data_IF_863647884737
#
_entry.id   IF_863647884737
#
_cell.length_a   1.000
_cell.length_b   1.000
_cell.length_c   1.000
_cell.angle_alpha   90.00
_cell.angle_beta   90.00
_cell.angle_gamma   90.00
#
_symmetry.space_group_name_H-M   'P 1'
#
loop_
_entity.id
_entity.type
_entity.pdbx_description
1 polymer ?
#
# COMPACT_ATOMS: atom_id res chain seq x y z
N UNK A 1 12.45 13.98 28.89
CA UNK A 1 13.22 12.96 27.98
C UNK A 1 14.40 13.67 27.82
N UNK A 2 14.53 14.89 27.70
CA UNK A 2 16.11 15.81 27.49
C UNK A 2 16.41 16.34 26.10
N UNK A 3 14.54 16.79 25.30
CA UNK A 3 14.69 17.63 24.40
C UNK A 3 14.61 19.18 24.87
N UNK A 4 15.36 20.27 24.03
CA UNK A 4 14.72 21.39 24.36
C UNK A 4 13.45 21.27 23.98
N UNK A 5 12.23 22.26 24.85
CA UNK A 5 11.30 22.72 24.69
C UNK A 5 10.59 24.23 24.59
N UNK A 6 10.04 25.02 23.94
CA UNK A 6 9.96 26.29 24.19
C UNK A 6 8.62 26.39 22.85
N UNK A 7 7.09 26.45 24.26
CA UNK A 7 6.23 26.64 23.47
C UNK A 7 6.15 25.46 22.66
N UNK A 8 6.11 25.34 21.65
CA UNK A 8 4.96 24.07 20.95
C UNK A 8 6.41 24.08 20.17
N UNK A 9 7.48 24.79 19.76
CA UNK A 9 9.01 24.20 19.49
C UNK A 9 9.57 23.19 20.08
N UNK A 10 9.98 21.84 19.47
CA UNK A 10 10.97 21.09 19.99
C UNK A 10 12.26 20.51 19.63
N UNK A 11 13.39 21.43 20.16
CA UNK A 11 14.68 20.78 19.47
C UNK A 11 15.22 19.64 19.79
N UNK A 12 15.76 18.56 19.28
CA UNK A 12 16.24 17.02 19.65
C UNK A 12 17.23 17.02 19.49
N UNK A 13 18.58 16.61 20.08
CA UNK A 13 19.66 16.66 20.13
C UNK A 13 20.33 15.10 19.25
N UNK A 14 20.96 15.28 18.78
CA UNK A 14 21.46 14.00 17.58
C UNK A 14 21.55 12.82 18.73
N UNK A 15 22.33 12.57 19.57
CA UNK A 15 22.37 11.90 20.47
C UNK A 15 21.01 10.85 21.22
N UNK A 16 20.83 12.02 21.54
CA UNK A 16 18.90 11.04 22.18
C UNK A 16 18.58 11.18 20.61
N UNK A 17 18.02 11.86 19.30
CA UNK A 17 17.17 11.60 18.43
C UNK A 17 17.54 9.71 18.15
N UNK A 18 18.75 9.33 18.05
CA UNK A 18 19.29 8.49 17.49
C UNK A 18 19.53 7.03 18.20
N UNK A 19 19.46 7.85 19.98
CA UNK A 19 19.03 6.54 20.82
C UNK A 19 17.52 6.41 20.72
N UNK A 20 16.81 6.89 20.68
CA UNK A 20 15.34 6.78 20.64
C UNK A 20 15.19 5.61 19.27
N UNK A 21 15.23 6.09 17.88
CA UNK A 21 15.13 5.67 17.00
C UNK A 21 16.08 4.20 16.86
N UNK A 22 17.03 3.94 17.51
CA UNK A 22 17.64 2.63 17.69
C UNK A 22 16.77 1.67 18.62
N UNK A 23 16.10 2.02 19.55
CA UNK A 23 14.79 0.83 19.92
C UNK A 23 14.06 0.60 18.66
N UNK A 24 13.60 1.18 17.99
CA UNK A 24 12.62 0.48 16.89
C UNK A 24 13.13 -1.13 16.46
N UNK A 25 12.13 -2.13 16.66
CA UNK A 25 13.02 -3.24 15.58
C UNK A 25 12.83 -3.32 14.15
N UNK A 26 13.95 -3.47 14.08
CA UNK A 26 14.61 -3.62 12.51
C UNK A 26 12.97 -4.76 11.60
N UNK A 27 12.51 -5.72 12.41
CA UNK A 27 11.55 -6.50 11.92
C UNK A 27 10.41 -6.52 12.84
N UNK A 28 9.26 -6.99 12.21
CA UNK A 28 8.24 -7.48 12.97
C UNK A 28 7.49 -7.97 12.09
N UNK A 29 6.38 -8.69 12.61
CA UNK A 29 5.38 -9.40 11.99
C UNK A 29 3.78 -8.91 11.81
N UNK A 30 3.46 -8.26 11.42
CA UNK A 30 1.70 -7.83 10.94
C UNK A 30 1.08 -9.28 10.72
N UNK A 31 0.39 -9.54 11.90
CA UNK A 31 -0.82 -10.61 11.62
C UNK A 31 -1.88 -10.56 11.09
N UNK A 32 -2.41 -11.60 10.28
CA UNK A 32 -3.83 -11.59 9.82
C UNK A 32 -4.53 -12.35 10.15
N UNK A 33 -5.88 -11.57 9.54
CA UNK A 33 -7.38 -12.69 10.11
C UNK A 33 -6.94 -14.50 9.82
N UNK A 34 -6.41 -14.62 8.79
CA UNK A 34 -6.29 -15.75 8.77
C UNK A 34 -4.34 -15.80 8.78
N UNK A 35 -4.05 -16.76 9.63
CA UNK A 35 -2.60 -17.23 9.90
C UNK A 35 -1.95 -16.81 8.63
N UNK A 36 -2.29 -17.83 7.65
CA UNK A 36 -1.20 -18.14 6.21
C UNK A 36 -1.24 -16.98 5.62
N UNK A 37 -1.86 -15.93 5.89
CA UNK A 37 -2.24 -14.26 4.95
C UNK A 37 -0.97 -13.38 5.88
N UNK A 38 -0.27 -13.95 7.28
CA UNK A 38 0.51 -13.11 7.48
C UNK A 38 1.62 -12.44 7.44
N UNK A 39 2.11 -11.65 7.62
CA UNK A 39 3.54 -10.94 6.42
C UNK A 39 4.51 -10.44 7.37
N UNK A 40 5.99 -10.54 7.63
CA UNK A 40 6.67 -9.82 8.01
C UNK A 40 7.18 -8.57 7.37
N UNK A 41 7.47 -7.55 7.86
CA UNK A 41 8.09 -6.04 7.23
C UNK A 41 9.46 -5.71 7.94
N UNK A 42 10.46 -5.61 7.65
CA UNK A 42 11.39 -5.25 7.57
C UNK A 42 12.43 -6.08 6.91
N UNK A 43 13.51 -6.15 7.04
CA UNK A 43 14.74 -7.03 6.52
C UNK A 43 14.78 -6.85 5.37
N UNK A 44 14.31 -8.28 4.41
CA UNK A 44 14.87 -8.35 3.02
C UNK A 44 12.83 -8.45 2.66
N UNK A 45 11.84 -8.65 3.32
CA UNK A 45 10.29 -8.65 3.39
C UNK A 45 10.32 -7.27 2.80
N UNK A 46 9.14 -7.87 1.53
CA UNK A 46 8.70 -6.46 0.91
C UNK A 46 7.01 -6.71 1.23
N UNK A 47 5.98 -5.99 1.33
CA UNK A 47 4.50 -6.21 1.46
C UNK A 47 4.06 -4.94 0.62
N UNK A 48 3.47 -5.35 -0.08
CA UNK A 48 2.41 -4.90 -1.12
C UNK A 48 0.71 -4.54 -0.95
N UNK A 49 0.97 -3.05 -0.74
CA UNK A 49 -0.79 -2.88 -0.48
C UNK A 49 -1.48 -1.64 -1.62
N UNK A 50 -2.30 -1.78 -2.05
CA UNK A 50 -3.17 -1.21 -2.87
C UNK A 50 -3.15 0.51 -2.58
N UNK A 51 -3.98 1.55 -3.53
CA UNK A 51 -4.30 2.57 -3.12
C UNK A 51 -5.28 2.80 -1.87
N UNK A 52 -4.95 4.36 -1.52
CA UNK A 52 -5.32 4.98 0.13
C UNK A 52 -6.20 6.24 0.00
N UNK A 53 -7.19 6.81 -0.29
CA UNK A 53 -7.72 7.95 0.21
C UNK A 53 -8.32 8.37 -0.98
N UNK A 54 -8.64 7.81 -1.96
CA UNK A 54 -9.55 8.36 -2.86
C UNK A 54 -11.10 8.87 -3.16
N UNK A 55 -11.05 10.29 -2.79
CA UNK A 55 -12.87 10.13 -3.16
C UNK A 55 -13.41 10.08 -4.48
N UNK A 56 -12.41 9.48 -5.31
CA UNK A 56 -13.97 9.05 -6.48
C UNK A 56 -12.96 8.10 -6.94
N UNK A 57 -13.73 7.43 -7.79
CA UNK A 57 -13.57 6.27 -8.19
C UNK A 57 -14.24 6.20 -10.27
N UNK A 58 -13.18 5.46 -10.84
CA UNK A 58 -13.22 5.17 -12.25
C UNK A 58 -13.69 3.95 -12.17
N UNK A 59 -15.31 3.33 -12.24
CA UNK A 59 -16.10 2.50 -12.33
C UNK A 59 -15.66 1.70 -13.22
N UNK A 60 -16.26 0.07 -13.22
CA UNK A 60 -16.50 -0.83 -14.30
C UNK A 60 -16.84 -0.10 -15.79
N UNK A 61 -17.92 1.11 -15.78
CA UNK A 61 -18.26 1.61 -16.89
C UNK A 61 -17.68 2.47 -17.31
N UNK A 62 -16.45 2.93 -16.11
CA UNK A 62 -15.47 3.65 -17.03
C UNK A 62 -15.27 5.07 -16.07
N UNK A 63 -16.72 5.18 -15.92
CA UNK A 63 -16.98 6.70 -15.39
C UNK A 63 -16.45 7.16 -14.33
N UNK A 64 -16.00 8.41 -13.98
CA UNK A 64 -16.18 8.94 -12.75
C UNK A 64 -16.43 9.63 -11.81
N UNK A 65 -16.37 9.41 -11.06
CA UNK A 65 -17.72 9.40 -9.81
C UNK A 65 -17.02 9.61 -8.44
N UNK A 66 -17.88 9.96 -7.04
CA UNK A 66 -17.54 9.75 -5.83
C UNK A 66 -17.71 8.55 -5.95
N UNK A 67 -16.93 7.97 -4.85
CA UNK A 67 -16.77 6.74 -4.09
C UNK A 67 -17.90 6.09 -2.99
N UNK A 68 -18.33 5.21 -3.26
CA UNK A 68 -19.39 4.75 -2.16
C UNK A 68 -18.63 3.37 -1.38
N UNK A 69 -19.41 3.40 -0.44
CA UNK A 69 -19.38 1.74 0.63
C UNK A 69 -19.00 0.37 -0.42
N UNK A 70 -20.56 0.83 -1.65
CA UNK A 70 -20.28 -0.50 -2.21
C UNK A 70 -18.68 -0.44 -3.58
N UNK A 71 -18.37 0.67 -3.66
CA UNK A 71 -17.36 0.73 -4.43
C UNK A 71 -16.02 0.29 -3.57
N UNK A 72 -16.21 0.53 -2.24
CA UNK A 72 -14.82 0.27 -1.10
C UNK A 72 -15.20 -1.56 -1.35
N UNK A 73 -16.40 -1.34 -0.89
CA UNK A 73 -16.57 -2.87 -0.67
C UNK A 73 -16.55 -4.41 -2.30
N UNK A 74 -16.09 -3.74 -2.94
CA UNK A 74 -15.32 -4.04 -4.50
C UNK A 74 -14.05 -4.30 -4.41
N UNK A 75 -13.85 -2.96 -4.06
CA UNK A 75 -11.93 -2.81 -4.03
C UNK A 75 -11.31 -3.88 -2.81
N UNK A 76 -12.14 -3.97 -1.67
CA UNK A 76 -11.65 -5.26 -0.75
C UNK A 76 -11.43 -6.33 -1.45
N UNK A 77 -12.84 -6.69 -1.99
CA UNK A 77 -13.07 -8.00 -2.71
C UNK A 77 -11.46 -8.25 -4.02
N UNK A 78 -11.50 -7.35 -4.40
CA UNK A 78 -10.48 -7.22 -5.56
C UNK A 78 -9.13 -7.36 -4.78
N UNK A 79 -8.62 -6.28 -3.78
CA UNK A 79 -7.41 -6.87 -2.92
C UNK A 79 -7.06 -8.15 -2.61
N UNK A 80 -8.18 -8.54 -2.20
CA UNK A 80 -8.41 -9.90 -1.25
C UNK A 80 -8.23 -11.13 -2.44
N UNK A 81 -8.85 -10.87 -3.37
CA UNK A 81 -8.31 -12.03 -4.81
C UNK A 81 -7.18 -11.56 -5.38
N UNK A 82 -6.40 -10.77 -4.93
CA UNK A 82 -5.18 -10.66 -5.78
C UNK A 82 -4.12 -11.31 -5.29
N UNK A 83 -3.51 -12.24 -5.77
CA UNK A 83 -2.72 -12.71 -5.25
C UNK A 83 -1.21 -12.13 -4.58
N UNK A 84 -1.26 -11.16 -5.22
CA UNK A 84 0.22 -10.36 -5.24
C UNK A 84 -0.26 -9.14 -4.27
N UNK A 85 -0.99 -8.55 -3.63
CA UNK A 85 -1.37 -8.10 -2.78
C UNK A 85 -1.17 -8.60 -1.36
N UNK A 86 -0.43 -7.93 -0.33
CA UNK A 86 -0.29 -8.79 1.07
C UNK A 86 -1.74 -8.32 2.28
N UNK A 87 -2.14 -7.07 1.56
CA UNK A 87 -2.96 -6.37 2.52
C UNK A 87 -4.08 -5.89 1.87
N UNK A 88 -4.99 -5.70 2.68
CA UNK A 88 -6.58 -5.21 1.87
C UNK A 88 -6.59 -3.37 1.95
N UNK A 89 -5.31 -3.07 2.73
CA UNK A 89 -5.34 -1.66 3.01
C UNK A 89 -6.63 -1.18 4.25
N UNK A 90 -7.24 0.15 4.08
CA UNK A 90 -8.42 -0.05 4.68
C UNK A 90 -9.29 1.41 3.52
N UNK A 91 -9.01 2.51 3.40
CA UNK A 91 -9.52 3.55 2.71
C UNK A 91 -9.19 3.47 1.56
N UNK A 92 -9.38 2.28 0.60
CA UNK A 92 -9.38 2.78 -0.68
C UNK A 92 -9.84 3.17 -1.46
N UNK A 93 -11.18 3.65 -1.27
CA UNK A 93 -11.78 4.85 -1.70
C UNK A 93 -12.26 5.14 -0.27
N UNK A 94 -13.09 6.36 -0.36
CA UNK A 94 -13.71 7.39 0.02
C UNK A 94 -15.16 6.89 0.49
N UNK A 95 -16.23 5.91 1.18
CA UNK A 95 -17.64 5.91 1.30
C UNK A 95 -17.89 7.20 1.06
N UNK A 96 -18.50 8.06 0.35
CA UNK A 96 -18.69 9.67 0.66
C UNK A 96 -20.47 9.91 0.81
N UNK A 97 -20.73 9.22 0.30
CA UNK A 97 -22.38 9.05 0.88
C UNK A 97 -22.50 8.82 2.83
N UNK A 98 -21.71 8.32 3.49
CA UNK A 98 -21.62 7.97 5.04
C UNK A 98 -20.84 9.68 5.41
N UNK A 99 -21.65 9.97 6.42
CA UNK A 99 -21.29 11.29 7.55
C UNK A 99 -20.18 10.87 7.57
N UNK A 100 -19.16 11.77 7.86
CA UNK A 100 -17.76 11.86 8.47
C UNK A 100 -17.17 10.99 9.45
N UNK A 101 -18.39 11.83 10.46
CA UNK A 101 -17.79 10.93 12.07
C UNK A 101 -17.97 9.19 12.25
N UNK A 102 -19.09 9.00 11.08
CA UNK A 102 -19.09 7.30 11.04
C UNK A 102 -18.61 6.63 10.29
N UNK A 103 -17.86 7.33 9.06
CA UNK A 103 -17.04 6.98 8.04
C UNK A 103 -16.31 5.65 8.46
N UNK A 104 -15.40 6.04 9.12
CA UNK A 104 -14.05 4.74 10.02
C UNK A 104 -14.90 3.72 9.97
N UNK A 105 -15.86 3.55 10.93
CA UNK A 105 -16.33 2.20 10.79
C UNK A 105 -16.70 1.29 10.13
N UNK A 106 -17.62 1.67 8.80
CA UNK A 106 -17.97 1.16 7.83
C UNK A 106 -16.50 0.73 6.91
N UNK A 107 -15.54 1.59 6.72
CA UNK A 107 -14.48 1.41 6.72
C UNK A 107 -13.95 -0.15 7.04
N UNK A 108 -13.87 -0.06 8.06
CA UNK A 108 -12.78 -1.07 8.91
C UNK A 108 -13.61 -2.28 8.61
N UNK A 109 -14.79 -2.19 8.60
CA UNK A 109 -15.76 -3.09 9.01
C UNK A 109 -15.30 -3.83 7.38
N UNK A 110 -15.89 -2.63 6.33
CA UNK A 110 -15.45 -3.80 4.89
C UNK A 110 -14.23 -4.36 4.66
N UNK A 111 -13.03 -3.92 5.21
CA UNK A 111 -11.58 -4.46 5.70
C UNK A 111 -11.49 -6.28 6.13
N UNK A 112 -12.18 -5.99 7.47
CA UNK A 112 -12.56 -6.81 7.96
C UNK A 112 -13.24 -7.73 7.09
N UNK A 113 -14.54 -7.76 6.67
CA UNK A 113 -15.54 -8.81 6.25
C UNK A 113 -15.19 -9.17 5.02
N UNK A 114 -14.41 -8.32 4.27
CA UNK A 114 -14.53 -9.04 2.46
C UNK A 114 -13.29 -9.66 2.08
N UNK A 115 -12.48 -9.56 3.20
CA UNK A 115 -10.93 -9.94 3.42
C UNK A 115 -10.12 -10.64 4.52
N UNK A 116 -9.36 -11.31 4.47
CA UNK A 116 -8.96 -12.15 5.79
C UNK A 116 -7.06 -11.64 5.95
N UNK A 117 -6.74 -10.45 4.98
CA UNK A 117 -5.40 -10.55 4.98
C UNK A 117 -5.22 -9.49 5.89
N UNK A 118 -3.84 -9.06 6.18
CA UNK A 118 -3.30 -7.74 7.23
C UNK A 118 -4.52 -6.38 6.60
N UNK A 119 -4.62 -5.69 7.46
CA UNK A 119 -5.68 -4.22 7.09
C UNK A 119 -4.87 -3.22 7.75
N UNK A 120 -5.99 -1.71 7.17
CA UNK A 120 -4.78 -0.70 8.05
C UNK A 120 -5.60 -0.25 8.70
N UNK A 121 -5.08 1.59 9.82
CA UNK A 121 -6.08 1.79 10.75
C UNK A 121 -6.33 2.92 10.21
N UNK A 122 -7.15 3.89 10.91
CA UNK A 122 -7.60 5.31 10.49
C UNK A 122 -6.78 5.88 11.96
N UNK A 123 -6.29 7.42 11.29
CA UNK A 123 -5.52 7.98 12.34
C UNK A 123 -6.03 9.45 12.45
N UNK A 124 -7.65 10.20 11.83
CA UNK A 124 -8.15 10.85 11.46
C UNK A 124 -8.68 11.83 13.28
N UNK A 125 -8.24 10.94 14.11
CA UNK A 125 -8.62 11.62 15.76
C UNK A 125 -8.52 10.58 16.59
N UNK A 126 -8.18 10.44 17.80
CA UNK A 126 -8.22 9.54 18.62
C UNK A 126 -9.09 9.15 18.75
N UNK A 127 -10.34 9.45 18.69
CA UNK A 127 -11.73 8.63 18.80
C UNK A 127 -11.70 7.29 18.09
N UNK A 128 -11.56 7.55 16.57
CA UNK A 128 -11.75 6.70 15.69
C UNK A 128 -10.49 5.73 15.41
N UNK A 129 -9.06 6.53 16.36
CA UNK A 129 -7.73 5.21 16.35
C UNK A 129 -8.67 4.35 17.67
N UNK A 130 -9.05 4.83 18.23
CA UNK A 130 -9.79 3.78 19.20
C UNK A 130 -10.45 2.87 19.02
N UNK A 131 -11.94 3.18 17.91
CA UNK A 131 -12.23 2.45 17.74
C UNK A 131 -12.13 1.15 16.88
N UNK A 132 -11.18 1.55 16.06
CA UNK A 132 -10.47 0.46 15.15
C UNK A 132 -9.70 -0.19 16.21
N UNK A 133 -9.05 0.14 17.33
CA UNK A 133 -8.57 -0.82 18.24
C UNK A 133 -9.27 -1.78 18.92
N UNK A 134 -10.66 -1.11 19.45
CA UNK A 134 -11.66 -2.16 19.70
C UNK A 134 -12.72 -3.09 18.69
N UNK A 135 -12.53 -2.64 17.46
CA UNK A 135 -12.89 -3.89 16.13
C UNK A 135 -11.95 -4.82 16.67
N UNK A 136 -10.30 -4.41 16.21
CA UNK A 136 -9.67 -5.42 16.39
C UNK A 136 -9.61 -6.02 17.48
N UNK A 137 -9.76 -5.98 18.35
CA UNK A 137 -9.82 -6.46 19.59
C UNK A 137 -11.16 -7.69 20.03
N UNK A 138 -12.46 -6.82 18.89
CA UNK A 138 -13.62 -8.15 18.53
C UNK A 138 -13.14 -9.33 17.52
N UNK A 139 -12.14 -8.62 16.78
CA UNK A 139 -11.89 -9.83 15.69
C UNK A 139 -10.89 -11.01 16.20
N UNK A 140 -9.93 -10.42 16.73
CA UNK A 140 -8.79 -10.77 16.77
C UNK A 140 -8.48 -11.75 18.90
N UNK A 141 -8.95 -11.18 19.42
CA UNK A 141 -9.09 -11.10 20.92
C UNK A 141 -8.28 -10.02 21.49
N UNK A 142 -9.03 -9.63 22.91
CA UNK A 142 -8.54 -7.90 23.74
C UNK A 142 -6.70 -8.53 24.00
N UNK A 143 -6.95 -9.34 24.67
CA UNK A 143 -5.34 -10.15 25.12
C UNK A 143 -4.35 -10.58 23.69
N UNK A 144 -4.58 -10.77 23.17
CA UNK A 144 -3.99 -11.30 22.03
C UNK A 144 -3.57 -9.66 20.90
N UNK A 145 -4.83 -8.65 21.12
CA UNK A 145 -3.85 -7.67 20.41
C UNK A 145 -3.10 -6.45 21.35
N UNK A 146 -2.92 -6.86 22.18
CA UNK A 146 -2.07 -6.39 23.96
C UNK A 146 -0.65 -7.09 23.31
N UNK A 147 -0.12 -7.82 22.76
CA UNK A 147 0.89 -8.76 22.40
C UNK A 147 1.16 -8.68 21.19
N UNK A 148 0.57 -8.86 20.05
CA UNK A 148 0.74 -8.87 18.96
C UNK A 148 0.06 -7.60 17.94
N UNK A 149 0.74 -7.25 16.73
CA UNK A 149 0.41 -6.62 15.79
C UNK A 149 -0.16 -6.91 15.07
N UNK A 150 -1.49 -6.15 14.82
CA UNK A 150 -2.69 -6.70 13.35
C UNK A 150 -3.18 -5.64 12.89
N UNK A 151 -2.75 -4.36 13.19
CA UNK A 151 -3.17 -3.11 12.44
C UNK A 151 -1.84 -2.40 11.96
N UNK A 152 -1.87 -1.87 11.09
CA UNK A 152 -0.98 -1.05 10.72
C UNK A 152 -1.33 0.56 10.32
N UNK A 153 -1.11 1.84 10.81
CA UNK A 153 -1.54 2.72 10.42
C UNK A 153 -0.44 3.77 9.97
N UNK A 154 -0.91 4.74 9.18
CA UNK A 154 -0.17 5.89 8.65
C UNK A 154 -0.48 7.40 9.26
N UNK A 155 0.71 7.58 9.59
CA UNK A 155 0.82 9.12 10.26
C UNK A 155 1.45 10.12 9.32
N UNK A 156 1.07 11.03 9.30
CA UNK A 156 1.87 12.44 7.90
C UNK A 156 2.16 13.59 9.51
N UNK A 157 3.14 14.24 8.85
CA UNK A 157 3.10 15.45 9.20
C UNK A 157 2.52 16.49 8.69
N UNK A 158 2.15 17.74 9.25
CA UNK A 158 1.97 19.39 8.14
C UNK A 158 3.53 19.96 7.91
N UNK A 159 3.71 19.02 6.61
CA UNK A 159 5.18 19.88 5.68
C UNK A 159 4.87 21.25 5.54
N UNK A 160 5.94 22.36 6.11
CA UNK A 160 7.27 21.83 6.86
C UNK A 160 7.06 21.77 8.60
N UNK A 161 7.71 20.71 8.82
CA UNK A 161 8.26 20.65 9.98
C UNK A 161 6.96 20.58 11.39
N UNK A 162 5.62 19.95 11.11
CA UNK A 162 4.64 20.25 11.97
C UNK A 162 3.95 19.09 12.18
N UNK A 163 3.73 18.41 13.77
CA UNK A 163 3.11 17.44 14.05
C UNK A 163 1.76 18.20 14.83
N UNK A 164 0.89 18.11 14.10
CA UNK A 164 -0.33 18.29 14.46
C UNK A 164 -0.92 17.15 16.21
N UNK A 165 -1.66 18.04 16.71
CA UNK A 165 -2.73 17.29 17.97
C UNK A 165 -3.11 15.96 17.20
N UNK A 166 -4.32 15.96 16.46
CA UNK A 166 -4.85 15.23 15.52
C UNK A 166 -3.69 14.02 15.70
N UNK A 167 -3.06 14.43 14.79
CA UNK A 167 -1.74 12.87 14.39
C UNK A 167 -1.26 12.73 15.67
N UNK A 168 -0.70 13.55 16.64
CA UNK A 168 0.03 12.90 18.02
C UNK A 168 -1.08 12.73 18.52
N UNK A 169 -2.50 12.54 18.54
CA UNK A 169 -3.11 11.89 19.30
C UNK A 169 -3.43 10.21 19.06
N UNK A 170 -3.70 10.60 17.98
CA UNK A 170 -3.86 8.94 17.28
C UNK A 170 -2.59 8.18 17.12
N UNK A 171 -1.31 8.72 17.39
CA UNK A 171 -0.11 8.15 17.32
C UNK A 171 0.01 7.40 19.02
N UNK A 172 -0.38 8.10 19.71
CA UNK A 172 -0.45 7.57 21.07
C UNK A 172 -1.35 7.11 21.25
N UNK A 173 -2.40 6.17 20.79
CA UNK A 173 -3.40 5.40 21.31
C UNK A 173 -2.59 3.89 20.12
N UNK A 174 -2.03 3.95 18.93
CA UNK A 174 -1.06 2.69 18.51
C UNK A 174 -0.36 2.42 19.02
N UNK A 175 0.84 3.71 19.30
CA UNK A 175 2.16 3.09 19.93
C UNK A 175 1.15 2.43 21.11
N UNK A 176 0.73 2.66 22.02
CA UNK A 176 0.86 2.11 22.95
C UNK A 176 0.23 1.10 23.20
N UNK A 177 -0.89 0.59 22.26
CA UNK A 177 -0.94 -0.67 21.59
C UNK A 177 -0.33 -1.87 20.93
N UNK A 178 1.13 -1.20 20.65
CA UNK A 178 1.92 -1.78 20.30
C UNK A 178 2.14 -2.17 18.91
N UNK A 179 0.83 -1.30 18.15
CA UNK A 179 0.77 -1.46 17.10
C UNK A 179 1.59 -0.22 16.07
N UNK A 180 2.03 -0.70 15.09
CA UNK A 180 3.13 -0.26 13.92
C UNK A 180 2.56 1.02 13.40
N UNK A 181 3.31 1.89 13.28
CA UNK A 181 2.96 3.07 12.86
C UNK A 181 4.04 3.62 11.71
N UNK A 182 3.40 3.78 10.42
CA UNK A 182 3.83 4.24 9.01
C UNK A 182 4.42 5.69 9.62
N UNK A 183 5.94 6.92 9.72
CA UNK A 183 5.99 7.33 9.90
C UNK A 183 6.44 8.20 8.37
N UNK A 184 5.34 8.56 7.85
CA UNK A 184 5.47 9.11 5.84
C UNK A 184 5.28 10.39 5.58
N UNK A 185 6.07 11.74 6.41
CA UNK A 185 5.11 13.04 5.64
C UNK A 185 4.61 13.09 4.14
N UNK A 186 3.69 13.39 4.12
CA UNK A 186 3.07 13.80 2.91
C UNK A 186 3.97 15.25 2.67
N UNK A 187 4.94 15.56 1.12
CA UNK A 187 5.73 16.23 0.77
C UNK A 187 5.80 16.80 -0.48
N UNK A 188 5.05 18.31 -0.96
CA UNK A 188 5.05 18.69 -2.15
C UNK A 188 6.79 19.41 -2.51
N UNK A 189 7.38 19.00 -3.36
CA UNK A 189 8.51 19.52 -3.64
C UNK A 189 8.46 20.82 -4.43
N UNK A 190 8.72 21.90 -3.89
CA UNK A 190 8.84 23.23 -4.66
C UNK A 190 7.34 24.33 -3.88
N UNK A 191 6.64 23.14 -2.95
CA UNK A 191 5.39 24.27 -2.37
C UNK A 191 5.45 23.65 -0.45
N UNK A 192 5.59 22.54 -0.20
CA UNK A 192 5.94 22.34 1.23
C UNK A 192 7.35 21.69 1.90
N UNK A 193 8.03 21.79 0.66
CA UNK A 193 9.62 21.71 0.75
C UNK A 193 10.47 22.77 -0.29
N UNK A 194 11.44 23.01 -0.02
CA UNK A 194 12.21 23.31 -0.95
C UNK A 194 12.02 22.69 -2.42
N UNK A 195 12.12 23.40 -3.63
CA UNK A 195 12.45 22.86 -5.06
C UNK A 195 13.61 22.10 -5.52
N UNK A 196 14.17 21.84 -4.67
CA UNK A 196 16.02 21.14 -4.48
C UNK A 196 15.37 19.41 -3.96
N UNK A 197 15.31 18.55 -4.25
CA UNK A 197 15.00 17.11 -4.32
C UNK A 197 15.89 16.72 -2.71
N UNK A 198 17.21 17.11 -2.82
CA UNK A 198 17.82 16.50 -1.64
C UNK A 198 17.43 17.63 -0.44
N UNK A 199 17.17 18.78 -0.62
CA UNK A 199 16.84 19.98 0.39
C UNK A 199 15.40 19.11 1.34
N UNK A 200 14.44 18.86 0.13
CA UNK A 200 13.06 17.63 0.53
C UNK A 200 13.63 16.42 1.15
N UNK A 201 14.29 15.72 1.00
CA UNK A 201 14.55 14.46 1.91
C UNK A 201 15.32 15.04 3.10
N UNK A 202 16.02 15.94 3.20
CA UNK A 202 16.52 16.74 4.24
C UNK A 202 15.75 16.75 5.37
N UNK A 203 14.38 17.37 4.96
CA UNK A 203 13.03 17.76 5.53
C UNK A 203 12.37 16.92 5.82
N UNK A 204 11.94 15.83 4.91
CA UNK A 204 10.91 14.73 5.18
C UNK A 204 11.73 13.37 5.86
N UNK A 205 13.22 13.52 5.84
CA UNK A 205 14.09 12.84 7.03
C UNK A 205 13.54 13.08 8.64
N UNK A 206 13.68 14.50 8.29
CA UNK A 206 14.03 14.95 9.67
C UNK A 206 12.70 14.85 10.32
N UNK A 207 11.32 15.60 9.40
CA UNK A 207 9.97 14.92 9.95
C UNK A 207 9.65 13.60 10.84
N UNK A 208 9.97 12.35 9.73
CA UNK A 208 9.77 10.94 10.05
C UNK A 208 10.41 10.68 11.30
N UNK A 209 12.10 11.32 11.20
CA UNK A 209 12.12 10.86 12.80
C UNK A 209 12.38 11.21 14.01
N UNK A 210 11.56 12.50 13.91
CA UNK A 210 10.60 13.07 14.91
C UNK A 210 9.43 12.41 15.49
N UNK A 211 8.52 11.75 14.39
CA UNK A 211 7.56 11.34 14.50
C UNK A 211 8.25 10.01 15.09
N UNK A 212 9.32 9.19 15.04
CA UNK A 212 9.53 7.69 15.10
C UNK A 212 10.33 8.15 16.88
N UNK A 213 10.75 9.06 16.88
CA UNK A 213 11.46 9.56 18.20
C UNK A 213 10.09 9.67 19.48
N UNK A 214 9.10 10.63 18.92
CA UNK A 214 7.71 10.83 19.89
C UNK A 214 7.30 9.13 20.21
N UNK A 215 6.82 8.21 19.00
CA UNK A 215 6.17 6.82 19.60
C UNK A 215 7.64 5.67 20.27
N UNK A 216 8.89 6.02 20.54
CA UNK A 216 9.63 5.60 21.27
C UNK A 216 9.75 5.82 22.61
N UNK A 217 9.32 7.34 22.82
CA UNK A 217 8.87 7.99 23.77
C UNK A 217 7.80 7.31 24.75
N UNK A 218 6.76 6.88 24.02
CA UNK A 218 5.04 6.47 24.41
C UNK A 218 5.35 5.18 24.74
N UNK A 219 6.32 4.05 23.87
CA UNK A 219 6.27 2.96 23.99
C UNK A 219 7.64 2.61 23.62
N UNK A 220 9.05 2.92 24.15
CA UNK A 220 10.25 2.02 23.84
C UNK A 220 10.08 0.70 23.26
N UNK A 221 10.93 0.31 21.80
CA UNK A 221 10.27 -0.86 21.18
C UNK A 221 8.98 -0.92 20.18
N UNK A 222 8.13 -0.06 20.32
CA UNK A 222 7.29 -0.26 19.49
C UNK A 222 7.74 -0.39 17.80
N UNK A 223 7.07 -1.11 16.99
CA UNK A 223 7.31 -1.37 15.79
C UNK A 223 7.02 0.04 14.85
N UNK A 224 7.75 0.67 14.22
CA UNK A 224 7.32 1.69 13.02
C UNK A 224 8.09 1.55 11.63
N UNK A 225 7.97 1.73 11.26
CA UNK A 225 8.07 2.37 9.71
C UNK A 225 8.44 3.43 9.18
N UNK A 226 9.36 3.72 9.00
CA UNK A 226 10.47 4.76 8.13
C UNK A 226 9.83 5.40 6.70
N UNK A 227 9.22 6.22 6.71
CA UNK A 227 8.47 6.39 5.21
C UNK A 227 8.91 7.65 5.13
N UNK A 228 8.34 7.51 3.62
CA UNK A 228 8.01 9.22 2.57
C UNK A 228 6.78 9.14 2.02
N UNK A 229 6.25 10.22 1.49
CA UNK A 229 5.52 10.68 0.23
C UNK A 229 5.86 11.85 -0.25
N UNK A 230 7.20 11.96 -1.16
CA UNK A 230 7.52 13.18 -1.65
C UNK A 230 6.88 13.25 -3.11
N UNK A 231 6.48 13.98 -3.68
CA UNK A 231 6.04 14.35 -4.99
C UNK A 231 6.37 15.71 -5.49
N UNK A 232 7.05 15.94 -6.90
CA UNK A 232 7.37 17.36 -7.52
C UNK A 232 6.09 17.49 -7.93
N UNK A 233 5.98 18.99 -7.95
CA UNK A 233 4.79 19.79 -8.34
C UNK A 233 4.74 20.22 -9.67
N UNK A 234 3.91 20.46 -10.57
CA UNK A 234 4.23 20.94 -11.26
C UNK A 234 3.92 22.76 -11.43
N UNK A 235 4.77 23.49 -11.48
CA UNK A 235 5.73 24.53 -11.40
C UNK A 235 4.38 25.47 -12.16
N UNK A 236 3.61 25.04 -12.93
CA UNK A 236 2.90 26.03 -13.51
C UNK A 236 1.36 25.92 -12.98
N UNK A 237 0.84 24.62 -12.72
CA UNK A 237 -0.10 24.19 -12.25
C UNK A 237 -0.82 24.08 -11.23
N UNK A 238 0.60 23.98 -10.17
CA UNK A 238 0.70 23.80 -9.06
C UNK A 238 0.13 22.14 -8.39
N UNK A 239 -0.30 21.57 -9.70
CA UNK A 239 -0.63 19.99 -9.28
C UNK A 239 0.44 18.94 -8.99
N UNK A 240 0.04 18.06 -7.80
CA UNK A 240 0.85 17.03 -8.24
C UNK A 240 1.58 16.10 -9.19
N UNK A 241 2.71 15.58 -9.17
CA UNK A 241 3.65 15.13 -10.47
C UNK A 241 3.40 13.77 -9.99
N UNK A 242 2.89 13.02 -10.92
CA UNK A 242 3.32 11.24 -10.30
C UNK A 242 4.99 10.56 -10.99
N UNK A 243 5.01 9.56 -11.07
CA UNK A 243 6.38 9.13 -11.70
C UNK A 243 7.56 9.73 -12.39
N UNK A 244 7.76 10.97 -11.36
CA UNK A 244 9.02 11.50 -12.06
C UNK A 244 10.30 11.07 -11.72
N UNK A 245 11.47 11.78 -12.20
CA UNK A 245 12.81 11.02 -12.25
C UNK A 245 13.15 11.29 -10.81
N UNK A 246 12.61 12.57 -10.27
CA UNK A 246 13.16 12.83 -9.22
C UNK A 246 12.48 12.45 -7.93
N UNK A 247 11.23 12.39 -7.76
CA UNK A 247 10.61 11.26 -6.82
C UNK A 247 11.32 9.99 -6.91
N UNK A 248 11.73 9.12 -8.16
CA UNK A 248 12.71 8.17 -8.32
C UNK A 248 13.58 7.81 -7.28
N UNK A 249 14.80 8.84 -7.97
CA UNK A 249 16.26 9.29 -7.80
C UNK A 249 15.82 9.80 -5.58
N UNK A 250 14.88 10.53 -5.29
CA UNK A 250 14.32 10.80 -3.56
C UNK A 250 14.17 9.07 -2.86
N UNK A 251 13.78 8.35 -3.67
CA UNK A 251 13.72 6.74 -3.40
C UNK A 251 14.88 6.46 -2.62
N UNK A 252 15.58 6.12 -3.62
CA UNK A 252 17.12 5.41 -3.49
C UNK A 252 17.73 6.25 -2.32
N UNK A 253 17.36 7.89 -2.05
CA UNK A 253 18.40 8.13 -1.16
C UNK A 253 17.79 7.60 0.56
N UNK A 254 16.45 7.81 0.24
CA UNK A 254 15.59 7.43 1.73
C UNK A 254 15.43 6.22 1.93
N UNK A 255 15.73 5.55 0.61
CA UNK A 255 15.83 3.72 1.30
C UNK A 255 17.66 3.41 1.76
N UNK A 256 18.77 4.38 1.69
CA UNK A 256 19.69 4.27 1.79
C UNK A 256 20.10 4.96 3.26
N UNK A 257 18.94 5.74 3.90
CA UNK A 257 19.06 6.20 5.24
C UNK A 257 18.60 5.49 6.00
N UNK A 258 17.05 4.91 5.65
CA UNK A 258 16.10 3.59 6.05
C UNK A 258 17.50 2.46 6.76
N UNK A 259 18.17 2.07 5.67
CA UNK A 259 19.66 0.88 6.30
C UNK A 259 20.15 1.62 6.81
N UNK A 260 20.87 2.62 6.65
CA UNK A 260 21.21 3.66 7.85
C UNK A 260 21.49 3.26 9.53
N UNK A 261 19.75 3.51 9.58
CA UNK A 261 19.17 3.64 10.56
C UNK A 261 18.55 2.14 11.01
N UNK A 262 18.96 1.41 10.09
CA UNK A 262 18.16 -0.21 10.61
C UNK A 262 16.87 -0.35 10.76
N UNK A 263 16.05 0.67 10.22
CA UNK A 263 14.64 0.96 9.85
C UNK A 263 13.69 0.12 8.55
N UNK A 264 12.07 -0.41 8.92
CA UNK A 264 11.63 -0.69 7.99
C UNK A 264 11.73 0.16 7.18
N UNK A 265 11.49 0.17 5.58
CA UNK A 265 11.49 1.02 4.97
C UNK A 265 9.97 1.32 3.98
N UNK A 266 9.35 2.53 4.17
CA UNK A 266 8.41 2.52 3.37
C UNK A 266 8.51 3.52 2.22
N UNK A 267 7.62 2.86 0.62
CA UNK A 267 7.93 4.57 0.05
C UNK A 267 6.58 3.83 -0.44
N UNK A 268 6.08 4.54 -2.27
CA UNK A 268 5.21 4.63 -2.88
C UNK A 268 5.94 4.00 -4.12
N UNK A 269 4.47 2.71 -4.85
CA UNK A 269 4.84 1.78 -5.75
C UNK A 269 4.30 2.72 -6.91
N UNK A 270 2.66 2.42 -7.05
CA UNK A 270 2.03 2.80 -8.83
C UNK A 270 1.75 4.23 -8.44
N UNK A 271 2.08 5.46 -7.89
CA UNK A 271 1.64 6.53 -7.82
C UNK A 271 1.66 7.26 -9.23
N UNK A 272 0.73 7.83 -10.25
CA UNK A 272 0.41 8.23 -11.04
C UNK A 272 -0.32 9.59 -11.45
N UNK A 273 -0.23 10.97 -11.93
CA UNK A 273 -0.80 11.86 -12.27
C UNK A 273 -1.64 11.67 -13.30
N UNK A 274 -1.55 10.85 -14.45
CA UNK A 274 -2.49 10.57 -15.02
C UNK A 274 -4.33 10.26 -14.84
N UNK A 275 -4.84 10.44 -15.66
CA UNK A 275 -5.99 10.60 -15.48
C UNK A 275 -7.02 9.34 -15.97
N UNK A 276 -6.31 8.47 -16.55
CA UNK A 276 -6.81 7.18 -17.11
C UNK A 276 -5.84 5.79 -17.09
N UNK A 277 -6.16 4.82 -17.09
CA UNK A 277 -5.44 3.68 -17.54
C UNK A 277 -4.58 3.76 -18.36
N UNK A 278 -3.54 4.52 -19.06
CA UNK A 278 -2.69 4.47 -20.24
C UNK A 278 -1.64 4.31 -20.30
N UNK A 279 -1.10 4.62 -21.71
CA UNK A 279 0.51 4.57 -21.12
C UNK A 279 1.12 5.47 -20.72
N UNK A 280 0.39 6.93 -19.92
CA UNK A 280 1.30 7.76 -19.03
C UNK A 280 0.76 6.75 -18.29
N UNK A 281 0.21 6.44 -17.82
CA UNK A 281 -0.09 5.72 -16.19
C UNK A 281 1.04 4.54 -15.84
N UNK A 282 0.62 3.62 -17.13
CA UNK A 282 2.15 2.84 -17.53
C UNK A 282 3.55 3.29 -17.21
N UNK A 283 3.80 4.14 -17.27
CA UNK A 283 5.36 4.61 -17.35
C UNK A 283 5.51 5.47 -15.79
N UNK A 284 4.85 6.31 -16.10
CA UNK A 284 4.58 6.62 -14.42
C UNK A 284 4.56 5.31 -13.24
N UNK A 285 4.14 4.45 -13.18
CA UNK A 285 3.80 3.46 -12.67
C UNK A 285 5.49 2.71 -12.37
N UNK A 286 5.86 2.20 -13.89
CA UNK A 286 7.38 1.57 -14.10
C UNK A 286 8.27 2.49 -13.49
N UNK A 287 8.46 3.89 -13.47
CA UNK A 287 9.65 4.33 -13.48
C UNK A 287 9.16 4.34 -11.42
N UNK A 288 8.27 4.65 -10.75
CA UNK A 288 8.39 4.06 -9.54
C UNK A 288 8.64 2.88 -8.91
N UNK A 289 8.10 2.09 -9.17
CA UNK A 289 8.03 0.63 -8.76
C UNK A 289 9.58 0.15 -8.94
N UNK A 290 10.05 0.29 -9.92
CA UNK A 290 11.58 0.41 -10.29
C UNK A 290 12.19 0.56 -9.42
N UNK A 291 12.02 2.24 -8.81
CA UNK A 291 13.09 2.65 -7.67
C UNK A 291 12.38 2.74 -6.45
N UNK A 292 11.24 1.67 -6.33
CA UNK A 292 10.51 1.61 -5.20
C UNK A 292 11.46 0.06 -4.86
N UNK A 293 11.35 -1.08 -5.79
CA UNK A 293 12.40 -2.10 -5.57
C UNK A 293 14.04 -2.08 -5.02
N UNK A 294 14.50 -1.28 -6.15
CA UNK A 294 15.90 -1.13 -5.68
C UNK A 294 16.56 -0.55 -4.50
N UNK A 295 15.55 0.67 -4.43
CA UNK A 295 15.63 1.01 -3.24
C UNK A 295 15.17 0.24 -1.70
N UNK A 296 15.04 -1.15 -2.02
CA UNK A 296 14.77 -2.07 -0.80
C UNK A 296 13.72 -2.03 0.21
N UNK A 297 12.54 -1.39 -0.82
CA UNK A 297 11.66 -1.15 0.33
C UNK A 297 10.96 -2.36 0.90
N UNK A 298 10.27 -2.06 2.31
CA UNK A 298 9.58 -3.52 3.04
C UNK A 298 8.10 -3.17 2.80
N UNK A 299 7.64 -2.00 2.45
CA UNK A 299 6.60 -1.86 2.50
C UNK A 299 6.24 -1.11 1.80
N UNK A 300 5.68 -1.18 0.37
CA UNK A 300 5.24 -0.76 -0.70
C UNK A 300 3.81 -0.38 -0.72
N UNK A 301 4.04 0.92 -0.77
CA UNK A 301 1.80 1.25 -0.79
C UNK A 301 1.38 1.73 -2.13
N UNK A 302 0.35 2.13 -2.58
CA UNK A 302 -0.01 2.51 -3.32
C UNK A 302 0.08 1.91 -5.26
N UNK A 303 0.16 0.21 -4.63
CA UNK A 303 0.34 -0.25 -5.91
C UNK A 303 -0.67 -0.75 -6.78
N UNK A 304 -2.07 -0.78 -6.34
CA UNK A 304 -3.06 -0.68 -7.78
C UNK A 304 -4.06 0.30 -7.21
N UNK A 305 -4.63 0.67 -8.20
CA UNK A 305 -5.65 1.19 -8.56
C UNK A 305 -5.69 2.71 -8.21
N UNK A 306 -3.97 3.64 -8.17
CA UNK A 306 -4.11 4.92 -8.06
C UNK A 306 -4.04 5.79 -9.50
N UNK A 307 -5.04 6.75 -9.66
CA UNK A 307 -4.90 7.90 -10.54
C UNK A 307 -5.26 9.44 -10.28
N UNK A 308 -4.90 10.11 -10.95
CA UNK A 308 -5.35 11.40 -11.04
C UNK A 308 -4.66 11.62 -9.46
N UNK A 309 -3.27 11.81 -9.48
CA UNK A 309 -2.43 12.42 -7.89
C UNK A 309 -2.88 11.99 -6.88
N UNK A 310 -3.87 10.32 -6.78
CA UNK A 310 -4.53 9.99 -5.60
C UNK A 310 -6.03 10.72 -5.25
N UNK A 311 -6.25 11.37 -6.27
CA UNK A 311 -8.20 11.57 -6.25
C UNK A 311 -9.12 10.88 -6.88
N UNK A 312 -8.65 9.78 -7.13
CA UNK A 312 -9.36 8.44 -8.13
C UNK A 312 -9.19 7.27 -8.17
N UNK A 313 -9.80 6.57 -7.78
CA UNK A 313 -9.15 4.46 -7.83
C UNK A 313 -9.70 3.92 -8.94
N UNK A 314 -9.44 4.01 -9.78
CA UNK A 314 -9.80 2.69 -10.88
C UNK A 314 -9.79 1.63 -10.90
N UNK A 315 -10.83 0.64 -11.00
CA UNK A 315 -11.21 -0.26 -10.93
C UNK A 315 -10.46 -1.26 -11.95
N UNK A 316 -10.25 -1.11 -13.11
CA UNK A 316 -9.68 -1.45 -14.46
C UNK A 316 -7.75 -1.30 -13.75
N UNK A 317 -7.15 0.08 -13.10
CA UNK A 317 -6.31 0.15 -13.06
C UNK A 317 -5.77 -0.54 -11.94
N UNK A 318 -7.32 -1.17 -11.04
CA UNK A 318 -6.62 -1.55 -9.69
C UNK A 318 -6.31 -3.72 -9.74
N UNK A 319 -7.07 -3.75 -11.19
CA UNK A 319 -6.49 -5.44 -11.31
C UNK A 319 -5.59 -5.33 -12.16
N UNK A 320 -4.90 -4.85 -13.31
CA UNK A 320 -4.37 -4.54 -14.16
C UNK A 320 -2.41 -4.05 -13.79
N UNK A 321 -3.10 -3.30 -12.35
CA UNK A 321 -1.48 -3.22 -11.32
C UNK A 321 -1.51 -4.14 -10.77
N UNK A 322 -2.22 -4.57 -10.12
CA UNK A 322 -2.35 -6.16 -9.48
C UNK A 322 -1.69 -7.02 -10.69
N UNK A 323 -1.36 -7.42 -11.40
CA UNK A 323 -1.31 -8.59 -12.36
C UNK A 323 0.39 -7.66 -12.91
N UNK A 324 0.57 -6.72 -12.61
CA UNK A 324 1.86 -5.99 -12.73
C UNK A 324 2.67 -6.36 -11.91
N UNK A 325 2.16 -6.34 -10.94
CA UNK A 325 2.92 -6.98 -9.74
C UNK A 325 3.19 -8.51 -9.96
N UNK A 326 2.52 -9.80 -10.07
CA UNK A 326 3.20 -10.77 -10.46
C UNK A 326 4.29 -10.36 -11.22
N UNK A 327 4.17 -9.53 -12.71
CA UNK A 327 5.25 -9.74 -13.47
C UNK A 327 6.68 -9.05 -12.32
N UNK A 328 6.31 -8.07 -11.43
CA UNK A 328 7.33 -7.50 -10.62
C UNK A 328 8.28 -8.55 -9.81
N UNK A 329 7.40 -9.68 -9.28
CA UNK A 329 7.56 -10.99 -8.50
C UNK A 329 8.77 -12.09 -9.26
N UNK A 330 8.01 -11.86 -10.62
CA UNK A 330 8.60 -13.07 -11.52
C UNK A 330 10.32 -12.23 -11.50
N UNK A 331 10.15 -10.71 -11.65
CA UNK A 331 11.85 -9.59 -12.26
C UNK A 331 12.22 -9.91 -10.82
N UNK A 332 11.94 -9.91 -9.85
CA UNK A 332 12.76 -9.84 -8.71
C UNK A 332 13.66 -11.07 -8.00
N UNK A 333 13.09 -12.57 -8.88
CA UNK A 333 13.14 -13.83 -8.45
C UNK A 333 14.70 -13.87 -8.85
N UNK A 334 14.93 -12.97 -10.19
CA UNK A 334 15.83 -13.44 -11.26
C UNK A 334 15.56 -14.70 -11.91
N UNK A 335 16.89 -14.70 -12.63
CA UNK A 335 16.74 -15.97 -13.55
C UNK A 335 16.86 -17.27 -12.88
N UNK A 336 15.89 -18.43 -12.89
CA UNK A 336 16.13 -19.60 -12.11
C UNK A 336 17.34 -20.46 -12.84
N UNK A 337 18.29 -21.45 -12.28
CA UNK A 337 19.05 -22.21 -13.09
C UNK A 337 18.65 -24.15 -12.65
N UNK A 338 17.33 -24.19 -12.54
CA UNK A 338 16.68 -25.31 -11.92
C UNK A 338 16.68 -26.49 -12.72
N UNK A 339 16.53 -26.09 -14.42
CA UNK A 339 16.72 -27.12 -15.36
C UNK A 339 17.43 -26.99 -16.33
N UNK A 340 18.38 -26.30 -15.60
CA UNK A 340 19.61 -25.93 -16.42
C UNK A 340 20.49 -26.77 -17.34
N UNK A 341 20.25 -28.61 -16.14
CA UNK A 341 20.88 -29.28 -16.92
C UNK A 341 19.88 -29.73 -17.93
N UNK A 342 18.69 -30.06 -18.22
CA UNK A 342 17.93 -30.50 -19.06
C UNK A 342 18.11 -29.65 -20.22
N UNK A 343 17.59 -27.89 -20.02
CA UNK A 343 17.96 -27.31 -21.11
C UNK A 343 18.75 -27.72 -21.81
N UNK A 344 20.28 -28.02 -20.79
CA UNK A 344 21.49 -28.27 -21.93
C UNK A 344 21.29 -29.58 -22.94
N UNK A 345 20.61 -30.58 -22.38
CA UNK A 345 20.48 -31.80 -22.89
C UNK A 345 19.43 -31.61 -24.19
N UNK A 346 18.29 -30.61 -24.06
CA UNK A 346 17.88 -30.24 -25.29
C UNK A 346 18.44 -29.58 -26.53
N UNK A 347 19.09 -28.42 -25.99
CA UNK A 347 19.85 -27.81 -27.10
C UNK A 347 21.28 -29.03 -27.51
N UNK A 348 21.58 -29.86 -27.68
CA UNK A 348 22.33 -30.45 -27.86
C UNK A 348 21.48 -32.03 -28.62
N UNK A 349 20.65 -32.09 -28.40
CA UNK A 349 19.67 -33.08 -29.04
C UNK A 349 18.85 -32.24 -29.95
N UNK A 350 18.12 -31.07 -30.40
CA UNK A 350 18.21 -29.88 -31.33
C UNK A 350 19.26 -30.05 -32.37
N UNK A 351 20.44 -29.62 -32.19
CA UNK A 351 21.59 -29.20 -32.36
C UNK A 351 21.35 -28.12 -33.64
N UNK A 352 22.51 -27.33 -34.56
CA UNK A 352 21.85 -26.27 -35.22
C UNK A 352 20.40 -26.11 -35.95
N UNK A 353 20.17 -25.00 -36.69
CA UNK A 353 19.18 -25.33 -37.54
C UNK A 353 17.67 -26.28 -37.05
N UNK A 354 17.69 -26.84 -36.10
CA UNK A 354 16.71 -27.29 -35.53
C UNK A 354 15.97 -26.46 -34.45
N UNK A 355 14.68 -26.83 -34.30
CA UNK A 355 13.38 -26.15 -33.32
C UNK A 355 13.20 -26.81 -32.20
N UNK A 356 12.74 -26.34 -30.92
CA UNK A 356 12.12 -26.97 -29.59
C UNK A 356 11.13 -27.30 -29.26
N UNK A 357 10.09 -26.86 -30.26
CA UNK A 357 8.54 -27.05 -30.04
C UNK A 357 8.41 -28.75 -29.80
N UNK A 358 9.30 -29.37 -30.52
CA UNK A 358 9.09 -31.38 -30.02
C UNK A 358 9.49 -32.07 -29.21
N UNK A 359 10.73 -30.99 -28.38
CA UNK A 359 11.36 -31.61 -27.26
C UNK A 359 10.76 -32.02 -26.08
N UNK A 360 11.29 -32.86 -25.65
CA UNK A 360 10.27 -33.33 -23.96
C UNK A 360 10.70 -32.39 -22.99
N UNK A 361 12.00 -31.09 -23.07
CA UNK A 361 11.66 -30.16 -22.44
C UNK A 361 10.84 -29.33 -22.87
N UNK A 362 10.23 -28.97 -23.56
CA UNK A 362 9.37 -27.76 -23.83
C UNK A 362 8.19 -28.12 -23.74
N UNK A 363 7.66 -29.57 -23.92
CA UNK A 363 6.59 -29.99 -23.59
C UNK A 363 6.17 -30.15 -22.17
N UNK A 364 7.34 -30.59 -21.34
CA UNK A 364 7.26 -30.61 -19.97
C UNK A 364 7.01 -29.04 -19.75
N UNK A 365 7.77 -28.24 -19.75
CA UNK A 365 7.49 -26.45 -19.40
C UNK A 365 6.85 -25.84 -19.98
N UNK A 366 6.18 -25.82 -21.50
CA UNK A 366 5.34 -25.28 -22.12
C UNK A 366 4.10 -24.41 -21.50
N UNK A 367 3.69 -24.85 -20.49
CA UNK A 367 2.43 -24.47 -19.57
C UNK A 367 2.96 -23.36 -18.73
N UNK A 368 4.27 -23.31 -18.02
CA UNK A 368 5.13 -22.98 -16.70
C UNK A 368 6.22 -21.47 -16.68
N UNK A 369 6.57 -22.13 -17.98
CA UNK A 369 8.10 -21.76 -18.67
C UNK A 369 8.07 -20.22 -18.71
N UNK A 370 7.19 -19.52 -18.91
CA UNK A 370 7.18 -17.82 -18.80
C UNK A 370 5.73 -17.61 -17.89
N UNK A 371 6.16 -16.47 -17.54
CA UNK A 371 5.08 -15.58 -17.03
C UNK A 371 3.65 -15.15 -18.15
N UNK A 372 2.43 -15.54 -18.32
CA UNK A 372 1.71 -15.49 -18.79
C UNK A 372 0.91 -14.72 -18.21
N UNK A 373 0.77 -13.35 -18.70
CA UNK A 373 -0.08 -11.97 -17.42
C UNK A 373 -1.79 -12.52 -18.39
N UNK A 374 -2.68 -12.24 -17.53
CA UNK A 374 -4.34 -12.04 -17.76
C UNK A 374 -5.01 -11.06 -18.34
N UNK A 375 -4.33 -9.61 -18.53
CA UNK A 375 -4.80 -8.95 -18.93
C UNK A 375 -4.02 -8.41 -19.85
N UNK A 376 -2.91 -8.41 -20.04
CA UNK A 376 -1.96 -7.81 -21.11
C UNK A 376 -2.41 -9.29 -22.33
N UNK A 377 -2.65 -8.68 -23.60
CA UNK A 377 -2.72 -9.12 -24.74
C UNK A 377 -1.31 -9.40 -25.75
N UNK A 378 -1.12 -10.49 -25.92
CA UNK A 378 -0.02 -11.33 -27.07
C UNK A 378 -0.56 -11.73 -27.88
N UNK A 379 -1.79 -11.83 -28.25
CA UNK A 379 -2.42 -12.63 -29.67
C UNK A 379 -1.83 -12.18 -30.70
N UNK A 380 -1.62 -13.08 -31.72
CA UNK A 380 -1.70 -11.75 -33.16
C UNK A 380 -3.13 -11.21 -33.61
N UNK A 381 -2.72 -10.18 -34.16
CA UNK A 381 -3.29 -8.88 -35.17
C UNK A 381 -4.69 -9.73 -34.89
N UNK A 382 -4.62 -10.15 -35.75
CA UNK A 382 -5.95 -10.89 -36.73
C UNK A 382 -7.44 -11.99 -35.54
N UNK A 383 -6.41 -12.56 -34.61
CA UNK A 383 -6.87 -12.50 -33.30
C UNK A 383 -7.71 -11.59 -31.89
N UNK A 384 -6.57 -10.83 -31.76
CA UNK A 384 -7.04 -9.78 -31.36
C UNK A 384 -8.30 -8.70 -31.85
N UNK A 385 -8.21 -8.38 -33.07
CA UNK A 385 -9.34 -7.93 -33.66
C UNK A 385 -10.49 -8.85 -33.59
N UNK A 386 -10.29 -10.29 -33.85
CA UNK A 386 -11.73 -10.99 -33.64
C UNK A 386 -12.12 -11.18 -32.52
N UNK A 387 -11.81 -10.81 -31.48
CA UNK A 387 -11.97 -10.61 -29.75
C UNK A 387 -12.36 -9.64 -29.61
N UNK A 388 -12.36 -8.88 -30.38
CA UNK A 388 -13.34 -7.66 -30.74
C UNK A 388 -12.69 -5.88 -30.04
N UNK A 389 -11.04 -6.37 -30.32
CA UNK A 389 -10.23 -5.47 -30.57
C UNK A 389 -9.94 -4.53 -29.33
N UNK A 390 -9.95 -5.41 -28.05
CA UNK A 390 -10.13 -4.62 -26.57
C UNK A 390 -8.81 -3.82 -26.19
N UNK A 391 -8.66 -2.94 -26.04
CA UNK A 391 -7.25 -2.13 -25.39
C UNK A 391 -6.97 -1.81 -23.91
N UNK A 392 -6.32 -2.36 -23.51
CA UNK A 392 -6.40 -2.67 -22.00
C UNK A 392 -6.87 -2.28 -20.82
N UNK A 393 -7.15 -0.88 -21.05
CA UNK A 393 -8.25 -0.48 -20.11
C UNK A 393 -9.67 -0.84 -19.99
N UNK A 394 -10.25 -1.42 -21.49
CA UNK A 394 -11.27 -2.45 -21.27
C UNK A 394 -11.06 -4.04 -20.67
N UNK A 395 -9.97 -4.70 -21.31
CA UNK A 395 -9.82 -5.39 -20.65
C UNK A 395 -9.40 -6.11 -19.04
N UNK A 396 -9.25 -4.56 -18.49
CA UNK A 396 -9.26 -4.48 -17.58
C UNK A 396 -10.44 -4.29 -16.62
N UNK A 397 -10.86 -3.42 -17.28
CA UNK A 397 -12.78 -3.50 -16.72
C UNK A 397 -13.12 -4.95 -16.55
N UNK A 398 -13.27 -5.53 -17.54
CA UNK A 398 -13.99 -7.11 -17.64
C UNK A 398 -12.96 -8.18 -16.55
N UNK A 399 -12.02 -8.03 -16.73
CA UNK A 399 -11.09 -8.85 -15.36
C UNK A 399 -11.61 -8.39 -13.96
N UNK A 400 -11.99 -7.25 -13.36
CA UNK A 400 -12.21 -6.73 -12.04
C UNK A 400 -13.78 -7.00 -12.48
N UNK A 401 -14.46 -7.00 -13.25
CA UNK A 401 -16.07 -7.49 -13.53
C UNK A 401 -15.87 -9.03 -13.33
N UNK A 402 -14.99 -9.76 -13.81
CA UNK A 402 -15.19 -11.50 -13.86
C UNK A 402 -14.62 -11.88 -12.17
N UNK A 403 -13.58 -10.95 -11.67
CA UNK A 403 -13.27 -11.58 -10.24
C UNK A 403 -13.91 -10.63 -9.18
N UNK A 404 -14.73 -9.79 -9.29
CA UNK A 404 -16.27 -9.56 -8.61
C UNK A 404 -17.14 -10.96 -8.65
N UNK A 405 -17.44 -11.20 -9.74
CA UNK A 405 -18.23 -11.83 -9.54
C UNK A 405 -17.85 -13.82 -9.60
N UNK A 406 -17.14 -14.27 -9.35
CA UNK A 406 -16.36 -15.61 -9.00
C UNK A 406 -15.92 -14.83 -7.55
N UNK A 407 -16.11 -13.35 -6.47
CA UNK A 407 -15.72 -13.59 -5.16
C UNK A 407 -16.28 -14.52 -4.67
N UNK A 408 -15.60 -14.83 -3.34
CA UNK A 408 -16.38 -15.83 -2.43
C UNK A 408 -15.65 -15.12 -1.07
N UNK A 409 -16.58 -14.81 -0.06
CA UNK A 409 -16.58 -14.08 0.86
C UNK A 409 -15.53 -14.81 2.19
N UNK A 410 -14.29 -14.87 2.42
CA UNK A 410 -13.66 -15.69 3.82
C UNK A 410 -14.36 -16.14 4.51
N UNK A 411 -14.33 -16.92 5.10
CA UNK A 411 -15.15 -17.14 6.68
C UNK A 411 -14.68 -16.47 7.71
N UNK A 412 -15.83 -16.21 8.72
CA UNK A 412 -15.77 -15.51 10.24
C UNK A 412 -16.75 -16.06 10.95
N UNK A 413 -16.50 -16.07 12.20
CA UNK A 413 -16.66 -16.85 13.23
C UNK A 413 -17.96 -15.72 13.28
N UNK A 414 -19.36 -16.24 13.73
CA UNK A 414 -21.08 -16.11 13.50
C UNK A 414 -20.88 -14.71 15.36
N UNK A 415 -20.08 -14.90 15.65
CA UNK A 415 -20.07 -14.27 17.08
C UNK A 415 -18.94 -13.24 17.37
N UNK A 416 -18.44 -13.38 16.20
CA UNK A 416 -16.92 -11.92 15.69
C UNK A 416 -18.06 -10.93 15.27
N UNK A 417 -18.58 -11.55 13.70
CA UNK A 417 -19.47 -11.20 13.33
C UNK A 417 -20.51 -9.72 13.36
N UNK A 418 -21.63 -10.63 14.23
CA UNK A 418 -22.34 -10.26 15.00
C UNK A 418 -21.70 -8.86 16.14
N UNK A 419 -20.56 -9.65 17.15
CA UNK A 419 -20.03 -8.58 17.99
C UNK A 419 -19.53 -7.30 17.32
N UNK A 420 -18.83 -7.04 15.88
CA UNK A 420 -18.55 -5.85 15.35
C UNK A 420 -19.83 -5.35 14.91
N UNK A 421 -21.09 -5.96 14.18
CA UNK A 421 -22.58 -5.41 13.68
C UNK A 421 -22.81 -4.50 14.88
N UNK A 422 -22.86 -4.98 16.52
CA UNK A 422 -23.21 -4.40 17.51
C UNK A 422 -22.73 -2.97 17.69
N UNK A 423 -21.21 -3.44 17.52
CA UNK A 423 -19.90 -2.74 18.15
C UNK A 423 -20.28 -1.11 17.55
N UNK A 424 -20.89 -1.53 15.83
CA UNK A 424 -21.01 -0.25 14.89
C UNK A 424 -22.49 0.58 15.62
N UNK A 425 -23.50 -0.30 15.55
CA UNK A 425 -24.57 0.09 15.44
C UNK A 425 -24.61 1.18 16.88
N UNK A 426 -24.44 0.63 18.07
CA UNK A 426 -23.72 1.38 19.34
C UNK A 426 -22.92 2.55 18.60
N UNK A 427 -22.25 2.88 18.27
CA UNK A 427 -20.90 3.64 18.12
C UNK A 427 -21.54 4.83 17.04
N UNK A 428 -22.59 4.21 16.13
CA UNK A 428 -23.44 5.41 15.47
C UNK A 428 -24.38 6.23 15.61
N UNK A 429 -25.26 5.10 16.86
CA UNK A 429 -25.77 6.03 17.69
C UNK A 429 -25.42 7.15 18.70
N UNK A 430 -24.20 7.16 18.83
CA UNK A 430 -22.92 8.09 19.37
C UNK A 430 -23.12 8.88 18.84
N UNK A 431 -22.17 8.84 17.60
CA UNK A 431 -21.81 9.58 17.14
C UNK A 431 -22.64 10.27 15.75
N UNK A 432 -22.06 11.90 15.78
CA UNK A 432 -23.01 12.99 14.77
C UNK A 432 -23.34 12.66 13.54
N UNK A 433 -24.51 13.03 12.87
CA UNK A 433 -24.76 12.71 11.25
C UNK A 433 -24.05 13.83 11.03
N UNK A 434 -23.36 14.73 10.87
CA UNK A 434 -22.41 15.79 10.32
C UNK A 434 -22.03 15.46 9.09
N UNK A 435 -21.60 16.32 8.24
CA UNK A 435 -20.90 16.01 6.85
C UNK A 435 -19.81 16.84 7.06
N UNK A 436 -19.69 17.51 8.37
CA UNK A 436 -18.02 18.10 8.73
C UNK A 436 -17.77 17.69 9.86
#
# INVERSE_FOLDING_TARGET
AGADVTGTRVRIDQALLMSLVAKVPPEFTLNARNPERTVKVGGKNTVFVPMYGAPYVRGLDGERRYGSLADLNNLHKLAYMSPALHSSSSIICEPMEIPVPKRHLHIIHSALKHSDKPFMGIVTSKERAEDVMKMSGIVFGEDYVKDNTVVVSITNCNSPLVWDATMLDAMKVYARHNQPLILAPFALCGASTSASSIGAVAQVNAEALAGVAFTQLIRPGSPQIYGQFMVTVDMKTGAPMGGTPEAAQMMFVMGALARKYNLPWRTSGFHVGSKLNDAQAGYESNMLMHAAILSGANYIWHVAGWLEAGLCCGFSKFVTDAEQLQGWYKYAQGPSFADFKEAMAAIREVGPAGHFLGTKHTLEHFVDAFFMPSVMDFNPFEQWSAEGAKDHDARGRDKAAAMLAAYEEPAMDLGIADGLKDFIARRESELPNTVS
#
